data_IF_450311054754
#
_entry.id   IF_450311054754
#
_cell.length_a   1.000
_cell.length_b   1.000
_cell.length_c   1.000
_cell.angle_alpha   90.00
_cell.angle_beta   90.00
_cell.angle_gamma   90.00
#
_symmetry.space_group_name_H-M   'P 1'
#
loop_
_entity.id
_entity.type
_entity.pdbx_description
1 polymer ?
#
# COMPACT_ATOMS: atom_id res chain seq x y z
N UNK A 1 -18.39 -9.89 4.27
CA UNK A 1 -17.38 -9.49 5.31
C UNK A 1 -16.55 -8.50 4.35
N UNK A 2 -16.04 -7.61 4.56
CA UNK A 2 -15.11 -7.02 3.47
C UNK A 2 -13.54 -7.19 4.37
N UNK A 3 -13.16 -8.32 3.85
CA UNK A 3 -12.00 -9.06 4.51
C UNK A 3 -11.07 -8.24 4.30
N UNK A 4 -10.95 -6.88 3.43
CA UNK A 4 -9.79 -6.36 3.92
C UNK A 4 -8.45 -6.69 2.97
N UNK A 5 -7.70 -5.96 2.70
CA UNK A 5 -6.67 -5.98 1.65
C UNK A 5 -5.20 -5.98 2.44
N UNK A 6 -4.82 -7.02 2.92
CA UNK A 6 -3.45 -7.26 3.60
C UNK A 6 -1.93 -7.07 2.45
N UNK A 7 -1.31 -6.43 3.00
CA UNK A 7 0.18 -6.31 2.60
C UNK A 7 0.91 -6.79 3.66
N UNK A 8 1.63 -8.07 3.05
CA UNK A 8 2.63 -8.97 3.82
C UNK A 8 3.62 -8.51 4.28
N UNK A 9 4.15 -8.86 5.28
CA UNK A 9 5.85 -8.51 6.23
C UNK A 9 6.68 -8.67 4.79
N UNK A 10 7.78 -7.71 4.62
CA UNK A 10 8.67 -7.36 3.57
C UNK A 10 7.99 -6.65 2.61
N UNK A 11 7.03 -6.67 2.13
CA UNK A 11 7.00 -5.51 1.33
C UNK A 11 7.02 -4.40 1.38
N UNK A 12 7.38 -4.10 0.06
CA UNK A 12 8.57 -2.69 0.07
C UNK A 12 7.33 -1.83 -0.21
N UNK A 13 7.42 -0.04 0.14
CA UNK A 13 7.14 1.01 -0.42
C UNK A 13 8.04 2.07 -0.46
N UNK A 14 7.31 3.19 -1.65
CA UNK A 14 8.32 4.33 -2.24
C UNK A 14 8.76 5.21 -0.61
N UNK A 15 9.79 5.62 -0.44
CA UNK A 15 10.19 6.46 0.20
C UNK A 15 9.27 8.12 0.02
N UNK A 16 9.43 8.43 -0.48
CA UNK A 16 8.88 9.63 -1.06
C UNK A 16 7.29 9.76 -1.29
N UNK A 17 7.14 10.69 -0.93
CA UNK A 17 5.80 10.84 -1.18
C UNK A 17 5.60 11.84 -2.85
N UNK A 18 4.73 11.48 -3.61
CA UNK A 18 4.27 11.84 -4.52
C UNK A 18 3.46 13.58 -4.21
N UNK A 19 4.24 14.32 -4.85
CA UNK A 19 3.55 16.19 -4.79
C UNK A 19 1.83 15.90 -5.23
N UNK A 20 1.38 14.69 -5.62
CA UNK A 20 -0.39 14.52 -5.40
C UNK A 20 -0.88 14.00 -4.09
N UNK A 21 -0.09 13.65 -3.34
CA UNK A 21 -0.15 12.77 -1.94
C UNK A 21 -1.45 13.66 -1.24
N UNK A 22 -2.46 13.53 -0.94
CA UNK A 22 -3.17 14.00 -0.05
C UNK A 22 -3.04 13.98 1.08
N UNK A 23 -3.26 15.01 2.27
CA UNK A 23 -3.01 15.36 3.44
C UNK A 23 -3.38 13.87 4.37
N UNK A 24 -4.33 13.33 3.63
CA UNK A 24 -4.82 11.67 4.58
C UNK A 24 -3.82 10.39 4.67
N UNK A 25 -3.21 10.60 3.11
CA UNK A 25 -2.40 9.88 3.19
C UNK A 25 -0.96 10.16 3.88
N UNK A 26 -0.19 11.19 3.00
CA UNK A 26 0.76 11.37 3.99
C UNK A 26 0.10 11.43 5.88
N UNK A 27 -0.86 11.45 6.11
CA UNK A 27 -0.82 11.16 7.93
C UNK A 27 -1.33 9.88 8.33
N UNK A 28 -1.55 9.14 7.21
CA UNK A 28 -1.48 7.46 7.20
C UNK A 28 -0.19 7.02 7.50
N UNK A 29 0.97 7.44 6.31
CA UNK A 29 1.90 7.01 6.14
C UNK A 29 2.74 7.22 7.69
N UNK A 30 2.74 8.43 8.04
CA UNK A 30 3.40 8.83 9.10
C UNK A 30 2.66 8.03 10.29
N UNK A 31 1.67 8.22 11.03
CA UNK A 31 1.22 6.96 11.69
C UNK A 31 1.28 5.38 11.17
N UNK A 32 1.81 4.84 10.52
CA UNK A 32 2.73 3.22 10.52
C UNK A 32 4.00 3.69 10.49
N UNK A 33 4.61 5.18 10.26
CA UNK A 33 5.70 4.97 10.67
C UNK A 33 6.26 4.66 12.13
N UNK A 34 5.39 5.44 12.87
CA UNK A 34 5.42 5.79 14.09
C UNK A 34 5.13 4.79 15.13
N UNK A 35 4.12 3.58 14.42
CA UNK A 35 4.01 2.45 14.82
C UNK A 35 4.77 1.21 14.24
N UNK A 36 5.47 1.73 13.80
CA UNK A 36 6.88 0.92 13.20
C UNK A 36 6.73 -0.46 12.20
N UNK A 37 5.30 0.03 11.78
CA UNK A 37 4.83 -0.81 10.50
C UNK A 37 5.60 -0.54 9.35
N UNK A 38 5.56 0.51 8.81
CA UNK A 38 6.59 0.94 7.86
C UNK A 38 7.94 1.36 8.35
N UNK A 39 8.95 1.27 8.23
CA UNK A 39 10.27 1.37 8.68
C UNK A 39 11.64 1.13 7.28
N UNK A 40 11.88 2.50 7.54
CA UNK A 40 13.22 2.74 6.21
C UNK A 40 14.39 1.44 6.61
N UNK A 41 14.15 1.26 5.05
CA UNK A 41 15.20 0.02 4.82
C UNK A 41 16.21 0.51 3.41
N UNK A 42 17.41 0.96 3.42
CA UNK A 42 18.10 1.59 2.28
C UNK A 42 17.34 2.25 1.04
N UNK A 43 16.73 3.14 1.57
CA UNK A 43 15.99 4.06 0.59
C UNK A 43 14.57 4.07 -0.09
N UNK A 44 14.03 3.13 0.38
CA UNK A 44 12.77 2.50 0.80
C UNK A 44 11.99 1.90 2.34
N UNK A 45 10.85 2.37 2.10
CA UNK A 45 9.86 1.87 2.90
C UNK A 45 9.96 0.32 3.05
N UNK A 46 10.02 -0.52 4.30
CA UNK A 46 9.57 -1.80 4.19
C UNK A 46 9.00 -2.21 5.35
N UNK A 47 7.65 -2.91 5.37
CA UNK A 47 6.50 -3.53 6.18
C UNK A 47 7.20 -4.67 7.00
N UNK A 48 7.13 -4.29 8.35
CA UNK A 48 7.75 -4.80 9.41
C UNK A 48 6.80 -6.17 9.72
N UNK A 49 5.76 -6.13 9.26
CA UNK A 49 4.54 -7.24 9.58
C UNK A 49 3.19 -7.10 8.75
N UNK A 50 2.80 -7.50 9.12
CA UNK A 50 1.51 -8.22 8.23
C UNK A 50 0.42 -6.88 8.44
N UNK A 51 0.21 -6.27 7.38
CA UNK A 51 -0.93 -4.81 7.84
C UNK A 51 -2.09 -5.37 6.83
N UNK A 52 -3.10 -5.00 7.35
CA UNK A 52 -4.52 -5.29 6.85
C UNK A 52 -5.23 -4.10 6.17
N UNK A 53 -5.28 -3.44 5.37
CA UNK A 53 -5.70 -2.57 4.81
C UNK A 53 -7.54 -2.51 4.88
N UNK A 54 -8.17 -1.13 5.11
CA UNK A 54 -9.62 -1.65 4.70
C UNK A 54 -10.18 -1.77 3.03
N UNK A 55 -9.22 -1.37 2.55
CA UNK A 55 -9.52 -1.37 0.93
C UNK A 55 -8.11 -1.62 0.02
N UNK A 56 -8.11 -2.58 -0.89
CA UNK A 56 -6.68 -2.31 -2.20
C UNK A 56 -6.27 -1.16 -2.63
N UNK A 57 -7.21 -0.24 -2.58
CA UNK A 57 -6.98 1.85 -3.40
C UNK A 57 -6.01 1.78 -1.80
N UNK A 58 -6.23 2.00 -0.51
CA UNK A 58 -5.72 2.63 0.34
C UNK A 58 -3.97 2.31 0.37
N UNK A 59 -4.39 0.76 0.55
CA UNK A 59 -2.47 -0.27 0.48
C UNK A 59 -1.93 0.13 -0.93
N UNK A 60 -2.30 0.05 -1.75
CA UNK A 60 -2.05 0.78 -2.94
C UNK A 60 -1.07 1.99 -3.26
N UNK A 61 -2.36 3.07 -2.50
CA UNK A 61 -1.77 4.61 -2.42
C UNK A 61 -0.20 4.93 -1.00
N UNK A 62 -0.66 3.39 -0.03
CA UNK A 62 0.25 3.97 0.39
C UNK A 62 1.54 3.35 0.46
N UNK A 63 1.70 1.87 -0.84
CA UNK A 63 3.18 1.75 -1.19
C UNK A 63 3.65 2.58 -2.16
N UNK A 64 2.71 3.05 -3.01
CA UNK A 64 3.04 3.98 -3.75
C UNK A 64 3.63 5.21 -3.89
N UNK A 65 3.30 5.71 -2.83
CA UNK A 65 3.25 7.31 -1.89
C UNK A 65 2.50 8.12 -2.57
N UNK A 66 1.39 7.64 -3.00
CA UNK A 66 0.62 8.66 -4.12
C UNK A 66 -1.14 8.25 -4.20
N UNK A 67 -2.18 8.85 -3.82
CA UNK A 67 -3.21 8.57 -4.84
C UNK A 67 -3.12 7.07 -6.39
N UNK A 68 -3.32 6.06 -5.51
CA UNK A 68 -3.24 5.10 -6.38
C UNK A 68 -5.29 4.13 -6.81
N UNK A 69 -5.08 3.47 -7.92
CA UNK A 69 -6.54 2.55 -8.30
C UNK A 69 -5.98 1.30 -7.93
N UNK A 70 -6.25 0.49 -6.34
CA UNK A 70 -5.90 -0.92 -5.96
C UNK A 70 -6.36 -1.60 -7.11
N UNK A 71 -7.49 -1.53 -8.25
CA UNK A 71 -7.93 -2.50 -8.78
C UNK A 71 -6.73 -2.36 -9.80
N UNK A 72 -6.61 -1.75 -10.07
CA UNK A 72 -5.51 -1.91 -11.59
C UNK A 72 -3.89 -2.06 -11.26
N UNK A 73 -3.92 -1.19 -10.03
CA UNK A 73 -2.39 -1.25 -9.51
C UNK A 73 -2.14 -2.68 -9.35
N UNK A 74 -2.49 -3.48 -8.67
CA UNK A 74 -2.49 -5.07 -7.89
C UNK A 74 -1.99 -5.76 -9.07
N UNK A 75 -1.48 -6.44 -9.01
CA UNK A 75 -1.06 -7.73 -10.43
C UNK A 75 -0.56 -8.64 -9.93
N UNK A 76 -0.97 -9.65 -10.02
CA UNK A 76 -0.51 -11.37 -10.09
C UNK A 76 0.71 -11.11 -10.98
N UNK A 77 1.59 -11.93 -11.01
CA UNK A 77 2.69 -12.98 -11.50
C UNK A 77 2.69 -12.64 -12.89
N UNK A 78 1.57 -13.08 -13.67
CA UNK A 78 0.79 -12.99 -14.45
C UNK A 78 0.36 -11.89 -15.60
N UNK A 79 1.00 -10.57 -14.99
CA UNK A 79 0.47 -9.50 -14.90
C UNK A 79 -1.15 -9.02 -15.19
N UNK A 80 -1.98 -10.19 -14.22
CA UNK A 80 -3.54 -9.60 -14.28
C UNK A 80 -3.71 -8.90 -13.18
N UNK A 81 -4.59 -7.48 -13.40
CA UNK A 81 -5.02 -7.18 -12.45
C UNK A 81 -6.10 -8.09 -11.41
N UNK A 82 -6.11 -7.54 -10.36
CA UNK A 82 -6.53 -7.55 -8.92
C UNK A 82 -8.38 -7.61 -9.35
N UNK A 83 -9.15 -6.59 -10.52
CA UNK A 83 -10.22 -6.45 -10.68
C UNK A 83 -11.01 -7.46 -11.51
N UNK A 84 -9.37 -8.09 -12.77
CA UNK A 84 -9.90 -9.18 -14.04
C UNK A 84 -9.75 -10.15 -12.89
N UNK A 85 -9.35 -10.61 -11.34
CA UNK A 85 -9.23 -11.47 -10.70
C UNK A 85 -10.36 -11.62 -9.65
N UNK A 86 -11.18 -10.68 -9.24
CA UNK A 86 -12.05 -10.67 -7.94
C UNK A 86 -13.31 -10.18 -8.50
N UNK A 87 -13.58 -9.25 -9.52
CA UNK A 87 -14.85 -8.60 -9.83
C UNK A 87 -15.81 -9.35 -10.93
N UNK A 88 -15.85 -10.86 -11.02
CA UNK A 88 -16.77 -11.03 -11.64
C UNK A 88 -18.19 -11.19 -11.35
#
# INVERSE_FOLDING_TARGET
VDDGFVVLKGAKARIADSQAAGNWLVELRRKLIESSVLVEDNGTFTFSQDYVFNSPSTAASVVYGGQQNGWVAWKNKDGKTLDLLKRK
#
